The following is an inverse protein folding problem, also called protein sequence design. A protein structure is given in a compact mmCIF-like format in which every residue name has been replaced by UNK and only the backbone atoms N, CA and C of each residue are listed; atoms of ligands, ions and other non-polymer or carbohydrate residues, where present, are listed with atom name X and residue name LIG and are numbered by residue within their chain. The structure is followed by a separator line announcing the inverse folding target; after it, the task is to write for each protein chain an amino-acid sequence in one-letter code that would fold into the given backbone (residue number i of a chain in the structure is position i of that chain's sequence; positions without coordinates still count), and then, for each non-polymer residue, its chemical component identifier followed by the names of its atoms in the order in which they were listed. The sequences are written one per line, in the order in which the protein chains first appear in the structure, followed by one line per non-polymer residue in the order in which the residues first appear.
data_IF_886906403457
#
_entry.id   IF_886906403457
#
_cell.length_a   1.000
_cell.length_b   1.000
_cell.length_c   1.000
_cell.angle_alpha   90.00
_cell.angle_beta   90.00
_cell.angle_gamma   90.00
#
_symmetry.space_group_name_H-M   'P 1'
#
loop_
_entity.id
_entity.type
_entity.pdbx_description
1 polymer ?
#
# COMPACT_ATOMS: atom_id res chain seq x y z
N UNK A 1 -8.01 76.50 -38.00
CA UNK A 1 -8.54 75.47 -38.59
C UNK A 1 -8.62 74.61 -37.20
N UNK A 2 -9.46 74.00 -36.59
CA UNK A 2 -9.69 72.87 -36.47
C UNK A 2 -10.67 71.94 -36.95
N UNK A 3 -11.08 70.58 -36.64
CA UNK A 3 -10.66 69.68 -35.81
C UNK A 3 -10.29 68.56 -35.93
N UNK A 4 -10.25 67.09 -35.24
CA UNK A 4 -11.02 66.46 -34.58
C UNK A 4 -10.60 64.87 -33.80
N UNK A 5 -10.72 64.65 -32.86
CA UNK A 5 -11.04 63.21 -32.29
C UNK A 5 -10.12 62.09 -32.66
N UNK A 6 -9.84 60.93 -31.52
CA UNK A 6 -10.32 60.34 -30.23
C UNK A 6 -9.46 59.28 -29.76
N UNK A 7 -9.26 59.00 -28.41
CA UNK A 7 -9.28 57.58 -27.62
C UNK A 7 -8.70 56.52 -28.45
N UNK A 8 -8.23 55.60 -27.25
CA UNK A 8 -8.68 55.49 -26.37
C UNK A 8 -7.22 55.09 -25.34
N UNK A 9 -7.23 55.10 -23.86
CA UNK A 9 -6.85 54.63 -22.80
C UNK A 9 -5.81 53.38 -22.63
N UNK A 10 -4.64 53.56 -22.00
CA UNK A 10 -3.98 51.94 -21.18
C UNK A 10 -4.25 52.14 -20.02
N UNK A 11 -4.89 51.62 -19.52
CA UNK A 11 -5.27 51.34 -17.62
C UNK A 11 -3.76 50.16 -17.56
N UNK A 12 -3.06 51.11 -16.60
CA UNK A 12 -2.19 50.19 -15.89
C UNK A 12 -3.09 50.17 -14.00
N UNK A 13 -3.44 49.06 -13.71
CA UNK A 13 -3.98 49.44 -12.38
C UNK A 13 -2.76 48.19 -11.25
N UNK A 14 -2.23 49.20 -10.99
CA UNK A 14 -1.36 48.18 -9.86
C UNK A 14 -2.40 47.09 -8.92
N UNK A 15 -1.97 46.26 -8.86
CA UNK A 15 -2.88 45.55 -7.69
C UNK A 15 -1.91 45.85 -6.45
N UNK A 16 -2.08 46.54 -5.65
CA UNK A 16 -1.80 46.18 -4.41
C UNK A 16 -2.50 47.02 -3.06
N UNK A 17 -3.68 46.30 -2.24
CA UNK A 17 -4.21 46.78 -1.12
C UNK A 17 -4.98 45.58 -0.59
N UNK A 18 -4.14 44.50 -0.25
CA UNK A 18 -5.12 43.35 0.94
C UNK A 18 -4.88 44.75 2.43
N UNK A 19 -5.62 45.34 2.42
CA UNK A 19 -5.95 45.98 4.14
C UNK A 19 -7.08 44.80 4.57
N UNK A 20 -5.64 43.73 5.50
CA UNK A 20 -6.09 42.91 6.44
C UNK A 20 -7.09 43.32 7.65
N UNK A 21 -8.84 43.23 7.47
CA UNK A 21 -9.44 43.42 8.93
C UNK A 21 -9.05 42.60 10.10
N UNK A 22 -8.73 43.06 10.57
CA UNK A 22 -8.46 42.17 12.28
C UNK A 22 -9.72 41.45 12.77
N UNK A 23 -10.75 41.58 12.10
CA UNK A 23 -12.18 40.57 12.48
C UNK A 23 -12.57 39.62 11.55
N UNK A 24 -11.69 38.84 10.76
CA UNK A 24 -12.20 38.16 9.77
C UNK A 24 -11.37 36.75 10.82
N UNK A 25 -12.38 36.00 11.01
CA UNK A 25 -12.64 34.84 11.27
C UNK A 25 -11.99 33.84 10.19
N UNK A 26 -11.44 32.79 10.13
CA UNK A 26 -10.95 31.68 9.72
C UNK A 26 -11.95 31.31 9.10
N UNK A 27 -12.61 31.44 7.74
CA UNK A 27 -13.76 30.91 7.03
C UNK A 27 -13.63 29.13 6.77
N UNK A 28 -14.05 28.69 7.64
CA UNK A 28 -14.14 27.41 7.87
C UNK A 28 -14.84 26.57 6.04
N UNK A 29 -14.13 26.05 5.05
CA UNK A 29 -15.06 24.97 3.96
C UNK A 29 -15.56 24.13 4.47
N UNK A 30 -16.88 24.15 5.17
CA UNK A 30 -17.18 22.62 5.26
C UNK A 30 -17.68 22.24 4.10
N UNK A 31 -16.76 20.51 4.09
CA UNK A 31 -17.52 19.26 2.45
C UNK A 31 -18.59 19.12 3.28
N UNK A 32 -19.69 18.40 2.55
CA UNK A 32 -20.59 17.91 2.91
C UNK A 32 -20.06 16.67 2.43
N UNK A 33 -19.80 15.41 2.86
CA UNK A 33 -19.91 14.31 2.12
C UNK A 33 -20.90 13.25 2.52
N UNK A 34 -21.67 12.92 1.64
CA UNK A 34 -22.64 11.59 1.43
C UNK A 34 -22.35 10.30 1.77
N UNK A 35 -23.39 9.36 2.73
CA UNK A 35 -23.60 8.38 2.95
C UNK A 35 -22.42 7.43 1.49
N UNK A 36 -22.60 7.68 0.61
CA UNK A 36 -22.29 6.68 -0.68
C UNK A 36 -21.31 7.09 -0.94
N UNK A 37 -20.60 8.26 -1.20
CA UNK A 37 -18.82 9.08 -1.17
C UNK A 37 -18.29 8.33 0.33
N UNK A 38 -18.87 8.05 1.57
CA UNK A 38 -18.28 7.79 2.61
C UNK A 38 -17.97 5.99 1.79
N UNK A 39 -18.98 4.95 1.65
CA UNK A 39 -18.84 3.65 1.28
C UNK A 39 -17.86 3.69 -0.13
N UNK A 40 -17.87 4.87 -1.12
CA UNK A 40 -16.71 4.71 -1.67
C UNK A 40 -15.47 4.84 -1.71
N UNK A 41 -15.27 5.71 -0.24
CA UNK A 41 -13.59 5.91 0.51
C UNK A 41 -13.45 4.47 1.18
N UNK A 42 -14.57 3.71 1.67
CA UNK A 42 -13.82 2.38 1.90
C UNK A 42 -13.68 1.75 1.13
N UNK A 43 -14.67 1.39 0.38
CA UNK A 43 -14.16 0.25 -1.19
C UNK A 43 -12.80 0.65 -1.62
N UNK A 44 -12.51 1.61 -2.07
CA UNK A 44 -11.77 2.00 -2.36
C UNK A 44 -10.18 1.70 -1.60
N UNK A 45 -10.44 2.01 -0.48
CA UNK A 45 -9.29 1.70 0.72
C UNK A 45 -9.04 0.01 0.91
N UNK A 46 -9.98 -0.60 0.53
CA UNK A 46 -10.65 -1.94 1.26
C UNK A 46 -9.57 -2.65 -0.27
N UNK A 47 -10.16 -2.29 -1.22
CA UNK A 47 -9.54 -2.92 -2.69
C UNK A 47 -8.43 -2.36 -2.94
N UNK A 48 -7.64 -1.31 -2.53
CA UNK A 48 -6.04 -0.85 -2.82
C UNK A 48 -5.25 -1.72 -1.53
N UNK A 49 -5.85 -2.30 -0.45
CA UNK A 49 -5.11 -3.19 0.57
C UNK A 49 -5.02 -4.68 -0.07
N UNK A 50 -6.74 -4.74 -0.27
CA UNK A 50 -6.01 -6.19 -1.06
C UNK A 50 -5.16 -6.50 -2.72
N UNK A 51 -5.06 -5.26 -3.13
CA UNK A 51 -4.77 -5.45 -4.32
C UNK A 51 -2.97 -5.16 -4.10
N UNK A 52 -2.58 -4.56 -2.75
CA UNK A 52 -0.57 -4.76 -2.89
C UNK A 52 -0.80 -6.10 -1.88
N UNK A 53 -2.09 -6.45 -1.32
CA UNK A 53 -1.41 -8.02 -0.85
C UNK A 53 -1.18 -9.27 -1.76
N UNK A 54 -2.23 -8.87 -3.02
CA UNK A 54 -2.27 -9.72 -3.84
C UNK A 54 -1.40 -9.35 -5.21
N UNK A 55 -0.27 -8.65 -4.97
CA UNK A 55 1.06 -7.83 -5.70
C UNK A 55 2.01 -8.71 -4.61
N UNK A 56 2.20 -8.47 -3.68
CA UNK A 56 2.97 -9.78 -2.07
C UNK A 56 3.35 -10.79 -2.82
N UNK A 57 2.01 -11.56 -2.68
CA UNK A 57 2.04 -12.83 -2.97
C UNK A 57 2.16 -13.46 -4.04
N UNK A 58 2.17 -12.53 -5.11
CA UNK A 58 2.36 -13.55 -6.37
C UNK A 58 3.74 -13.13 -6.49
N UNK A 59 4.50 -11.96 -6.27
CA UNK A 59 5.89 -11.20 -6.59
C UNK A 59 6.92 -12.66 -5.60
N UNK A 60 6.05 -13.40 -4.58
CA UNK A 60 6.89 -14.28 -3.72
C UNK A 60 6.25 -15.52 -4.26
N UNK A 61 5.57 -15.79 -5.29
CA UNK A 61 5.15 -17.24 -5.38
C UNK A 61 5.59 -17.26 -6.90
N UNK A 62 5.64 -16.35 -7.44
CA UNK A 62 7.23 -16.32 -8.62
C UNK A 62 8.34 -16.44 -8.20
N UNK A 63 8.78 -15.61 -7.21
CA UNK A 63 10.24 -15.96 -6.56
C UNK A 63 10.29 -17.24 -6.49
N UNK A 64 9.10 -17.90 -6.01
CA UNK A 64 9.78 -19.64 -5.23
C UNK A 64 9.69 -20.80 -6.65
N UNK A 65 8.90 -20.37 -7.89
CA UNK A 65 8.36 -21.24 -9.01
C UNK A 65 10.28 -20.88 -9.67
N UNK A 66 10.26 -19.46 -10.11
CA UNK A 66 11.86 -19.46 -10.77
C UNK A 66 13.02 -20.27 -10.08
N UNK A 67 13.07 -19.94 -8.21
CA UNK A 67 14.37 -20.96 -7.83
C UNK A 67 13.86 -21.89 -7.94
N UNK A 68 12.68 -22.96 -7.74
CA UNK A 68 12.17 -24.22 -8.33
C UNK A 68 12.96 -24.61 -9.60
N UNK A 69 12.59 -23.60 -10.71
CA UNK A 69 13.29 -24.06 -11.97
C UNK A 69 15.01 -24.16 -12.30
N UNK A 70 15.18 -22.70 -11.19
CA UNK A 70 17.29 -22.67 -11.06
C UNK A 70 17.22 -24.27 -10.48
N UNK A 71 17.08 -24.49 -9.57
CA UNK A 71 17.45 -26.04 -8.52
C UNK A 71 17.28 -27.10 -9.27
N UNK A 72 16.26 -27.01 -10.69
CA UNK A 72 16.29 -28.29 -11.25
C UNK A 72 17.50 -28.34 -12.72
N UNK A 73 17.58 -27.31 -13.15
CA UNK A 73 17.75 -26.80 -14.36
C UNK A 73 19.98 -26.55 -14.03
N UNK A 74 20.27 -26.90 -12.40
CA UNK A 74 21.63 -26.59 -12.01
C UNK A 74 21.77 -27.95 -11.13
N UNK A 75 20.65 -29.09 -11.12
CA UNK A 75 21.00 -30.23 -9.92
C UNK A 75 21.46 -29.91 -9.09
N UNK A 76 20.93 -29.10 -8.45
CA UNK A 76 21.39 -28.05 -6.94
C UNK A 76 20.19 -29.39 -5.90
N UNK A 77 21.62 -29.57 -5.06
CA UNK A 77 21.78 -30.87 -4.59
C UNK A 77 20.66 -30.35 -3.14
N UNK A 78 19.49 -31.05 -2.37
CA UNK A 78 18.77 -30.36 -1.55
C UNK A 78 19.44 -29.40 -0.04
N UNK A 79 20.67 -30.14 0.25
CA UNK A 79 21.43 -29.19 1.22
C UNK A 79 21.90 -28.05 0.65
N UNK A 80 22.23 -27.56 -0.70
CA UNK A 80 22.64 -26.09 -1.46
C UNK A 80 21.33 -25.49 -1.83
N UNK A 81 20.00 -26.09 -1.14
CA UNK A 81 18.86 -24.65 -2.05
C UNK A 81 18.73 -24.04 -1.46
N UNK A 82 18.89 -23.69 0.27
CA UNK A 82 18.12 -23.25 1.25
C UNK A 82 19.73 -21.59 0.87
N UNK A 83 20.75 -22.26 1.14
CA UNK A 83 21.70 -21.22 0.79
C UNK A 83 22.00 -20.75 -0.53
N UNK A 84 21.43 -21.23 -1.58
CA UNK A 84 21.09 -20.90 -3.07
C UNK A 84 20.53 -19.65 -3.06
N UNK A 85 18.76 -20.26 -2.29
CA UNK A 85 18.23 -19.16 -2.61
C UNK A 85 17.91 -17.67 -1.44
N UNK A 86 18.71 -17.72 -0.62
CA UNK A 86 19.25 -16.60 0.50
C UNK A 86 20.07 -16.10 0.03
N UNK A 87 20.93 -16.53 -0.82
CA UNK A 87 21.57 -15.23 -1.31
C UNK A 87 21.44 -14.61 -2.58
N UNK A 88 20.09 -14.88 -3.14
CA UNK A 88 19.03 -14.08 -3.99
C UNK A 88 17.89 -13.44 -3.84
N UNK A 89 18.02 -13.26 -2.38
CA UNK A 89 17.19 -12.29 -1.89
C UNK A 89 17.63 -10.83 -1.71
N UNK A 90 15.78 -10.14 -2.08
CA UNK A 90 16.01 -8.80 -2.75
C UNK A 90 15.37 -8.04 -1.44
N UNK A 91 15.03 -6.18 -1.37
CA UNK A 91 15.03 -5.63 -0.28
C UNK A 91 14.91 -5.99 0.66
N UNK A 92 14.05 -5.80 1.76
CA UNK A 92 13.74 -6.29 2.76
C UNK A 92 13.75 -7.33 3.29
N UNK A 93 14.42 -8.41 2.29
CA UNK A 93 14.31 -10.02 2.35
C UNK A 93 15.43 -10.50 3.54
N UNK A 94 16.89 -10.43 2.67
CA UNK A 94 18.40 -10.46 3.07
C UNK A 94 18.17 -10.29 4.73
N UNK A 95 17.80 -8.24 5.33
CA UNK A 95 17.84 -8.48 6.79
C UNK A 95 16.90 -8.93 7.53
N UNK A 96 15.71 -9.20 6.69
CA UNK A 96 14.77 -10.56 7.54
C UNK A 96 15.61 -11.83 7.94
N UNK A 97 15.86 -12.56 6.71
CA UNK A 97 16.51 -13.75 6.77
C UNK A 97 18.35 -13.52 7.47
N UNK A 98 18.57 -12.82 7.65
CA UNK A 98 19.89 -12.19 9.02
C UNK A 98 19.66 -12.53 10.25
N UNK A 99 18.48 -11.53 10.34
CA UNK A 99 17.81 -11.92 12.02
C UNK A 99 17.15 -13.31 12.04
N UNK A 100 16.60 -13.93 11.35
CA UNK A 100 15.97 -15.41 11.65
C UNK A 100 17.64 -16.23 12.19
N UNK A 101 18.48 -15.92 11.06
CA UNK A 101 19.78 -16.69 11.49
C UNK A 101 20.14 -16.57 12.51
N UNK A 102 20.16 -15.19 13.03
CA UNK A 102 20.87 -14.80 14.45
C UNK A 102 19.99 -15.58 15.77
N UNK A 103 18.82 -15.68 15.47
CA UNK A 103 17.84 -16.48 16.19
C UNK A 103 18.04 -17.80 16.17
N UNK A 104 18.13 -18.60 15.22
CA UNK A 104 17.80 -20.17 15.40
C UNK A 104 19.20 -20.73 15.55
N UNK A 105 20.36 -19.83 14.84
CA UNK A 105 21.95 -20.55 14.84
C UNK A 105 21.98 -20.95 13.27
N UNK A 106 23.08 -20.45 12.96
CA UNK A 106 23.62 -20.92 11.39
C UNK A 106 23.89 -22.02 10.92
N UNK A 107 24.34 -22.76 11.88
CA UNK A 107 24.23 -24.62 11.61
C UNK A 107 22.55 -24.77 11.08
N UNK A 108 21.53 -24.71 11.93
CA UNK A 108 20.08 -24.96 12.15
C UNK A 108 19.72 -24.61 10.54
N UNK A 109 19.81 -22.81 10.67
CA UNK A 109 19.60 -22.38 9.36
C UNK A 109 19.78 -23.57 8.20
N UNK A 110 20.79 -23.22 7.99
CA UNK A 110 21.29 -23.87 6.86
C UNK A 110 21.05 -25.12 6.74
N UNK A 111 20.55 -26.08 7.65
CA UNK A 111 20.02 -27.53 7.34
C UNK A 111 18.69 -27.53 7.28
N UNK A 112 18.04 -26.60 7.43
CA UNK A 112 16.48 -25.89 6.56
C UNK A 112 16.00 -26.84 5.57
N UNK A 113 15.23 -27.31 5.21
CA UNK A 113 14.66 -27.43 3.53
C UNK A 113 13.90 -26.58 3.02
N UNK A 114 14.20 -26.74 2.08
CA UNK A 114 13.22 -25.50 1.06
C UNK A 114 11.99 -25.59 1.29
N UNK A 115 11.35 -26.94 1.67
CA UNK A 115 9.55 -26.38 1.95
C UNK A 115 9.65 -25.57 3.55
N UNK A 116 10.76 -25.66 4.37
CA UNK A 116 10.85 -25.14 5.60
C UNK A 116 10.72 -23.88 5.34
N UNK A 117 11.72 -23.36 4.44
CA UNK A 117 11.95 -21.36 4.07
C UNK A 117 10.82 -21.05 3.36
N UNK A 118 10.32 -21.68 2.80
CA UNK A 118 8.78 -21.36 1.79
C UNK A 118 7.81 -21.03 2.53
N UNK A 119 7.86 -22.16 3.90
CA UNK A 119 6.53 -21.40 4.87
C UNK A 119 6.86 -21.00 5.65
N UNK A 120 8.20 -20.43 6.28
CA UNK A 120 8.41 -19.18 6.94
C UNK A 120 8.61 -17.95 5.92
N UNK A 121 9.22 -18.00 4.76
CA UNK A 121 8.68 -17.05 3.89
C UNK A 121 7.22 -16.15 3.68
N UNK A 122 6.49 -17.09 3.23
CA UNK A 122 5.10 -17.63 3.03
C UNK A 122 4.62 -16.52 4.44
N UNK A 123 4.86 -17.48 6.01
CA UNK A 123 4.00 -16.84 6.77
C UNK A 123 4.42 -15.18 7.26
N UNK A 124 5.55 -14.65 6.47
CA UNK A 124 6.06 -13.59 7.06
C UNK A 124 5.59 -12.39 6.00
N UNK A 125 5.30 -12.84 4.94
CA UNK A 125 4.98 -11.87 3.52
C UNK A 125 3.19 -12.11 3.43
N UNK A 126 2.89 -13.25 3.40
CA UNK A 126 1.63 -13.42 3.22
C UNK A 126 0.77 -13.77 4.85
N UNK A 127 0.70 -12.37 5.86
CA UNK A 127 0.26 -12.69 7.59
C UNK A 127 -1.36 -12.78 7.25
N UNK A 128 -2.12 -14.25 7.44
CA UNK A 128 -3.27 -14.50 7.26
C UNK A 128 -4.07 -13.82 8.64
N UNK A 129 -3.83 -13.35 9.56
CA UNK A 129 -4.57 -12.62 10.73
C UNK A 129 -4.69 -11.38 9.99
N UNK A 130 -3.58 -10.72 9.07
CA UNK A 130 -4.37 -9.47 8.81
C UNK A 130 -5.77 -9.23 7.82
N UNK A 131 -5.24 -10.13 6.33
CA UNK A 131 -6.11 -10.76 6.17
C UNK A 131 -7.88 -10.69 7.15
N UNK A 132 -7.96 -11.96 8.16
CA UNK A 132 -9.21 -12.10 8.76
C UNK A 132 -9.35 -10.73 9.66
N UNK A 133 -8.73 -9.70 9.74
CA UNK A 133 -9.22 -8.36 9.98
C UNK A 133 -9.89 -7.90 8.84
N UNK A 134 -9.63 -7.27 8.32
CA UNK A 134 -9.81 -6.94 6.45
C UNK A 134 -11.65 -7.53 6.58
N UNK A 135 -11.63 -8.57 6.44
CA UNK A 135 -12.45 -9.34 6.27
C UNK A 135 -13.70 -9.18 7.46
N UNK A 136 -13.46 -9.22 9.02
CA UNK A 136 -14.24 -8.94 10.11
C UNK A 136 -14.55 -7.76 9.71
N UNK A 137 -13.63 -6.63 9.68
CA UNK A 137 -13.69 -5.33 9.79
C UNK A 137 -15.11 -4.90 8.19
N UNK A 138 -14.39 -5.33 7.25
CA UNK A 138 -15.89 -5.64 6.57
C UNK A 138 -17.16 -6.28 6.75
N UNK A 139 -17.12 -7.31 7.11
CA UNK A 139 -18.56 -8.05 7.54
C UNK A 139 -19.24 -7.00 8.68
N UNK A 140 -18.49 -6.45 9.47
CA UNK A 140 -19.09 -5.73 10.13
C UNK A 140 -19.49 -3.94 10.01
N UNK A 141 -19.22 -3.81 8.68
CA UNK A 141 -19.44 -2.46 8.08
C UNK A 141 -20.71 -2.80 7.51
N UNK A 142 -20.73 -3.80 6.67
CA UNK A 142 -21.71 -4.12 6.04
C UNK A 142 -23.23 -5.19 7.25
N UNK A 143 -22.94 -5.26 8.16
CA UNK A 143 -23.69 -5.16 9.39
C UNK A 143 -24.42 -4.34 9.76
N UNK A 144 -23.69 -3.09 10.36
CA UNK A 144 -24.16 -1.79 10.90
C UNK A 144 -24.72 -0.90 9.59
N UNK A 145 -24.15 -1.34 8.20
CA UNK A 145 -24.90 -0.24 7.09
C UNK A 145 -26.30 -0.43 7.32
N UNK A 146 -26.45 -2.04 7.23
CA UNK A 146 -28.10 -2.63 7.34
C UNK A 146 -28.92 -2.09 8.28
N UNK A 147 -28.69 -2.01 9.26
CA UNK A 147 -29.57 -1.74 10.61
C UNK A 147 -30.03 0.05 10.54
N UNK A 148 -29.14 0.93 9.98
CA UNK A 148 -29.42 1.66 9.51
C UNK A 148 -29.86 2.32 8.79
N UNK A 149 -30.66 1.53 7.73
CA UNK A 149 -31.70 1.09 6.60
C UNK A 149 -33.42 1.04 7.18
N UNK A 150 -33.21 0.56 8.45
CA UNK A 150 -34.47 -0.28 8.77
C UNK A 150 -35.18 0.84 9.30
N UNK A 151 -34.63 1.89 9.60
CA UNK A 151 -35.07 3.11 10.46
C UNK A 151 -35.74 4.42 9.70
N UNK A 152 -36.41 4.43 8.00
CA UNK A 152 -37.03 5.24 7.27
C UNK A 152 -38.43 4.51 6.84
#
# INVERSE_FOLDING_TARGET
MTPKRAAPRRTTRLNLGVTSDPNQAPSTTTTTITNAQLQAMIDQGVNAALAARTEEVVKLTQWFERMETVFRISNCLAENQVKFATCTLLAGAPTWWNSHVRIIGNDAAYVMTWIELKKKMTDKYCPRNEMKKIETEFWNLEVQGTDLTRYN
#
